data_IF_109415595118
#
_entry.id   IF_109415595118
#
_cell.length_a   1.000
_cell.length_b   1.000
_cell.length_c   1.000
_cell.angle_alpha   90.00
_cell.angle_beta   90.00
_cell.angle_gamma   90.00
#
_symmetry.space_group_name_H-M   'P 1'
#
loop_
_entity.id
_entity.type
_entity.pdbx_description
1 polymer ?
#
# COMPACT_ATOMS: atom_id res chain seq x y z
N UNK A 1 -17.13 57.78 -17.91
CA UNK A 1 -17.65 58.67 -16.60
C UNK A 1 -18.44 58.73 -15.44
N UNK A 2 -17.74 58.44 -14.37
CA UNK A 2 -18.65 58.70 -13.07
C UNK A 2 -19.51 57.64 -12.57
N UNK A 3 -19.16 56.80 -11.61
CA UNK A 3 -19.93 56.01 -11.10
C UNK A 3 -21.03 56.28 -10.33
N UNK A 4 -22.37 55.64 -10.11
CA UNK A 4 -23.19 55.74 -8.74
C UNK A 4 -24.03 54.60 -8.34
N UNK A 5 -23.83 53.94 -7.45
CA UNK A 5 -23.84 53.14 -6.14
C UNK A 5 -24.46 53.89 -5.09
N UNK A 6 -25.80 53.60 -4.31
CA UNK A 6 -26.02 53.73 -2.65
C UNK A 6 -28.05 53.00 -3.10
N UNK A 7 -28.75 52.37 -2.27
CA UNK A 7 -28.16 52.05 -1.18
C UNK A 7 -28.67 52.31 -0.04
N UNK A 8 -29.51 51.67 0.70
CA UNK A 8 -30.56 52.16 1.95
C UNK A 8 -31.73 52.09 1.84
N UNK A 9 -33.00 51.69 2.56
CA UNK A 9 -33.30 51.14 3.48
C UNK A 9 -34.50 51.04 4.04
N UNK A 10 -35.18 49.93 4.62
CA UNK A 10 -35.84 50.03 5.65
C UNK A 10 -36.88 50.75 5.34
N UNK A 11 -38.49 50.81 5.96
CA UNK A 11 -39.31 49.37 7.09
C UNK A 11 -40.46 49.62 7.23
N UNK A 12 -41.50 48.43 7.81
CA UNK A 12 -42.49 48.61 8.33
C UNK A 12 -43.68 49.05 7.32
N UNK A 13 -45.24 48.64 7.97
CA UNK A 13 -46.33 47.76 8.20
C UNK A 13 -47.71 47.99 8.31
N UNK A 14 -48.83 47.11 8.79
CA UNK A 14 -49.16 45.97 8.49
C UNK A 14 -50.47 45.98 8.41
N UNK A 15 -51.32 44.70 8.20
CA UNK A 15 -53.41 44.35 8.44
C UNK A 15 -53.37 43.21 7.28
N UNK A 16 -53.73 41.90 7.99
CA UNK A 16 -54.68 41.87 8.16
C UNK A 16 -55.65 41.09 7.45
N UNK A 17 -56.25 39.98 7.80
CA UNK A 17 -56.74 39.12 8.43
C UNK A 17 -56.78 37.55 7.37
N UNK A 18 -56.91 36.42 8.74
CA UNK A 18 -56.88 35.71 9.35
C UNK A 18 -58.52 35.48 8.99
N UNK A 19 -59.24 33.90 8.41
CA UNK A 19 -58.59 33.01 9.85
C UNK A 19 -59.04 31.47 9.21
N UNK A 20 -57.60 30.37 9.97
CA UNK A 20 -58.57 29.39 10.70
C UNK A 20 -59.12 28.18 9.91
N UNK A 21 -58.26 26.99 9.64
CA UNK A 21 -58.37 25.58 10.24
C UNK A 21 -59.51 24.73 10.59
N UNK A 22 -59.18 23.28 10.94
CA UNK A 22 -58.12 22.23 11.46
C UNK A 22 -57.76 20.94 10.61
N UNK A 23 -56.93 20.76 11.00
CA UNK A 23 -56.48 19.11 11.33
C UNK A 23 -57.06 17.86 11.28
N UNK A 24 -57.39 16.64 10.72
CA UNK A 24 -57.30 15.27 11.83
C UNK A 24 -56.30 14.12 10.96
N UNK A 25 -56.19 13.07 11.89
CA UNK A 25 -55.70 12.08 10.95
C UNK A 25 -56.87 10.88 10.71
N UNK A 26 -56.52 9.82 10.04
CA UNK A 26 -56.57 8.29 10.91
C UNK A 26 -55.38 7.58 9.55
N UNK A 27 -55.09 6.02 9.91
CA UNK A 27 -55.08 5.09 8.89
C UNK A 27 -56.10 4.43 9.31
N UNK A 28 -55.73 3.67 7.99
CA UNK A 28 -55.62 1.98 8.04
C UNK A 28 -54.89 1.44 6.70
N UNK A 29 -54.25 0.21 6.76
CA UNK A 29 -53.51 -0.46 5.88
C UNK A 29 -54.98 -1.80 5.38
N UNK A 30 -54.82 -2.48 4.91
CA UNK A 30 -53.93 -2.73 3.57
C UNK A 30 -54.29 -3.01 2.22
N UNK A 31 -53.83 -3.64 1.31
CA UNK A 31 -53.26 -4.02 -0.09
C UNK A 31 -52.48 -3.89 -1.09
N UNK A 32 -52.30 -5.17 -1.22
CA UNK A 32 -50.98 -4.72 -2.18
C UNK A 32 -50.96 -4.81 -3.85
N UNK A 33 -50.92 -4.38 -4.54
CA UNK A 33 -50.19 -5.33 -5.69
C UNK A 33 -48.73 -4.88 -6.24
N UNK A 34 -47.82 -5.67 -6.53
CA UNK A 34 -46.45 -6.01 -7.54
C UNK A 34 -46.25 -4.35 -8.44
N UNK A 35 -44.82 -4.02 -8.25
CA UNK A 35 -44.11 -3.19 -8.47
C UNK A 35 -43.51 -3.51 -9.78
N UNK A 36 -43.42 -3.24 -10.84
CA UNK A 36 -43.11 -3.54 -12.28
C UNK A 36 -42.37 -2.12 -12.77
N UNK A 37 -41.24 -2.12 -12.96
CA UNK A 37 -40.48 -0.84 -13.50
C UNK A 37 -39.44 -1.07 -14.82
N UNK A 38 -39.82 -0.24 -15.56
CA UNK A 38 -39.32 -0.46 -16.73
C UNK A 38 -37.81 0.34 -16.47
N UNK A 39 -36.81 -0.62 -17.03
CA UNK A 39 -35.48 0.17 -17.43
C UNK A 39 -35.48 0.87 -18.80
N UNK A 40 -34.83 1.80 -19.10
CA UNK A 40 -35.08 2.41 -19.81
C UNK A 40 -33.68 2.93 -20.78
N UNK A 41 -33.30 2.01 -21.99
CA UNK A 41 -31.91 2.01 -22.66
C UNK A 41 -31.35 3.37 -23.08
N UNK A 42 -30.10 3.88 -22.49
CA UNK A 42 -29.65 4.28 -23.71
C UNK A 42 -28.29 3.62 -24.27
N UNK A 43 -28.28 3.87 -25.79
CA UNK A 43 -27.12 3.10 -26.37
C UNK A 43 -26.29 3.55 -26.53
N UNK A 44 -24.86 2.71 -26.31
CA UNK A 44 -23.61 3.71 -27.53
C UNK A 44 -23.40 2.84 -28.56
N UNK A 45 -23.34 2.93 -29.71
CA UNK A 45 -22.88 2.67 -30.69
C UNK A 45 -21.75 2.65 -31.20
N UNK A 46 -20.43 1.23 -31.09
CA UNK A 46 -19.61 1.06 -32.23
C UNK A 46 -19.78 0.12 -32.72
N UNK A 47 -19.35 0.35 -34.13
CA UNK A 47 -19.52 -0.80 -34.80
C UNK A 47 -18.01 -1.50 -35.27
N UNK A 48 -17.99 -2.89 -35.44
CA UNK A 48 -16.51 -3.16 -36.14
C UNK A 48 -17.34 -4.46 -36.75
N UNK A 49 -16.70 -4.81 -38.16
CA UNK A 49 -17.64 -5.42 -38.86
C UNK A 49 -16.92 -7.15 -39.06
N UNK A 50 -17.41 -8.11 -38.25
CA UNK A 50 -17.63 -9.36 -39.22
C UNK A 50 -16.27 -9.87 -39.36
N UNK A 51 -15.70 -11.15 -38.82
CA UNK A 51 -15.35 -12.29 -39.88
C UNK A 51 -15.72 -13.94 -38.79
N UNK A 52 -16.24 -14.58 -39.76
CA UNK A 52 -16.79 -16.02 -39.35
C UNK A 52 -16.06 -16.97 -38.97
N UNK A 53 -16.32 -18.01 -37.73
CA UNK A 53 -15.11 -18.71 -36.99
C UNK A 53 -15.79 -19.58 -35.77
N UNK A 54 -17.28 -20.22 -36.27
CA UNK A 54 -17.75 -21.00 -35.50
C UNK A 54 -17.14 -22.24 -34.78
N UNK A 55 -17.68 -22.33 -33.40
CA UNK A 55 -17.80 -23.66 -32.83
C UNK A 55 -18.20 -23.58 -31.42
N UNK A 56 -19.33 -24.44 -30.98
CA UNK A 56 -19.91 -24.90 -29.42
C UNK A 56 -19.87 -24.25 -28.25
N UNK A 57 -20.90 -23.72 -27.89
CA UNK A 57 -21.49 -24.12 -26.46
C UNK A 57 -20.99 -25.05 -25.34
N UNK A 58 -20.70 -24.62 -24.71
CA UNK A 58 -20.32 -25.41 -23.50
C UNK A 58 -21.17 -24.58 -21.67
N UNK A 59 -22.37 -25.06 -21.08
CA UNK A 59 -22.87 -23.84 -20.19
C UNK A 59 -22.47 -24.54 -19.09
N UNK A 60 -21.79 -23.82 -18.02
CA UNK A 60 -22.52 -23.34 -16.44
C UNK A 60 -22.51 -24.28 -15.27
N UNK A 61 -22.36 -23.74 -14.10
CA UNK A 61 -22.69 -24.48 -12.68
C UNK A 61 -21.86 -25.49 -11.71
N UNK A 62 -21.31 -24.18 -11.03
CA UNK A 62 -20.95 -24.47 -9.64
C UNK A 62 -22.09 -25.53 -8.83
N UNK A 63 -21.20 -26.27 -8.30
CA UNK A 63 -21.92 -27.04 -6.36
C UNK A 63 -21.02 -27.67 -5.71
N UNK A 64 -20.76 -26.95 -4.49
CA UNK A 64 -19.57 -27.28 -3.35
C UNK A 64 -20.20 -29.04 -2.80
N UNK A 65 -19.88 -30.16 -2.19
CA UNK A 65 -19.64 -31.40 -1.65
C UNK A 65 -19.87 -31.12 0.05
N UNK A 66 -20.93 -31.74 0.59
CA UNK A 66 -21.25 -31.87 1.96
C UNK A 66 -20.32 -33.25 2.11
N UNK A 67 -20.75 -33.67 3.79
CA UNK A 67 -19.90 -34.61 4.11
C UNK A 67 -20.66 -36.42 4.37
N UNK A 68 -20.07 -37.37 3.80
CA UNK A 68 -20.29 -38.39 5.08
C UNK A 68 -19.95 -39.97 4.43
N UNK A 69 -18.95 -40.39 5.28
CA UNK A 69 -19.23 -42.17 5.55
C UNK A 69 -19.43 -43.03 4.92
N UNK A 70 -17.88 -44.21 4.82
CA UNK A 70 -18.16 -45.42 4.96
C UNK A 70 -18.19 -46.21 3.93
N UNK A 71 -17.97 -47.74 4.12
CA UNK A 71 -16.87 -48.54 5.04
C UNK A 71 -16.86 -49.97 4.10
N UNK A 72 -15.97 -51.23 4.01
CA UNK A 72 -14.55 -50.97 5.08
C UNK A 72 -13.91 -52.37 4.73
N UNK A 73 -12.80 -52.97 4.74
CA UNK A 73 -12.22 -54.08 4.68
C UNK A 73 -10.44 -53.81 5.26
N UNK A 74 -10.70 -54.00 6.48
CA UNK A 74 -10.42 -55.62 7.20
C UNK A 74 -9.21 -56.20 6.55
N UNK A 75 -7.84 -56.71 7.81
CA UNK A 75 -8.12 -57.14 8.77
C UNK A 75 -6.27 -57.53 9.54
N UNK A 76 -5.94 -57.32 10.82
CA UNK A 76 -5.35 -57.45 11.67
C UNK A 76 -4.08 -58.74 11.59
N UNK A 77 -3.39 -58.85 12.72
CA UNK A 77 -2.60 -58.42 14.15
C UNK A 77 -1.71 -58.46 14.70
N UNK A 78 -0.85 -57.63 15.34
CA UNK A 78 0.33 -58.31 16.83
C UNK A 78 1.42 -59.21 16.39
N UNK A 79 2.36 -58.84 17.35
CA UNK A 79 3.92 -59.06 17.43
C UNK A 79 4.37 -60.10 18.64
N UNK A 80 5.51 -60.04 19.44
CA UNK A 80 6.09 -58.97 19.74
C UNK A 80 7.91 -59.06 20.27
N UNK A 81 8.62 -58.69 21.23
CA UNK A 81 9.71 -58.83 22.11
C UNK A 81 10.74 -57.93 21.73
N UNK A 82 11.24 -56.68 22.22
CA UNK A 82 11.91 -56.28 23.31
C UNK A 82 13.59 -56.70 23.18
N UNK A 83 14.58 -55.75 23.41
CA UNK A 83 16.01 -55.93 24.54
C UNK A 83 16.63 -54.26 24.59
N UNK A 84 16.76 -53.47 25.58
CA UNK A 84 18.31 -53.05 26.56
C UNK A 84 19.54 -53.18 25.57
N UNK A 85 20.32 -52.49 26.55
CA UNK A 85 20.05 -51.13 27.05
C UNK A 85 21.77 -50.95 27.33
N UNK A 86 22.33 -49.62 27.69
CA UNK A 86 22.99 -49.15 28.90
C UNK A 86 25.09 -48.73 28.56
N UNK A 87 25.84 -47.93 28.68
CA UNK A 87 25.32 -46.78 29.34
C UNK A 87 26.71 -45.75 29.68
N UNK A 88 27.06 -44.51 29.64
CA UNK A 88 27.89 -44.04 30.76
C UNK A 88 28.84 -43.56 30.03
N UNK A 89 29.21 -42.23 30.69
CA UNK A 89 30.99 -42.11 29.80
C UNK A 89 31.02 -40.03 29.82
N UNK A 90 31.46 -39.48 30.69
CA UNK A 90 32.07 -38.12 30.98
C UNK A 90 33.85 -38.88 31.10
N UNK A 91 34.63 -37.55 31.57
CA UNK A 91 34.11 -35.61 32.16
C UNK A 91 34.66 -34.65 31.36
N UNK A 92 34.30 -33.77 31.63
CA UNK A 92 35.53 -32.70 31.40
C UNK A 92 36.57 -32.22 32.00
N UNK A 93 37.60 -31.46 30.75
CA UNK A 93 38.34 -30.37 31.58
C UNK A 93 38.69 -29.57 30.50
N UNK A 94 38.90 -28.05 30.85
CA UNK A 94 39.77 -26.86 29.95
C UNK A 94 41.09 -26.50 29.17
N UNK A 95 41.02 -25.50 28.81
CA UNK A 95 41.75 -24.67 28.71
C UNK A 95 42.80 -24.36 27.57
N UNK A 96 42.96 -23.07 27.56
CA UNK A 96 44.38 -22.65 26.70
C UNK A 96 44.55 -22.83 25.46
N UNK A 97 44.37 -22.04 24.48
CA UNK A 97 45.63 -21.11 23.37
C UNK A 97 46.65 -21.93 23.16
N UNK A 98 46.91 -21.94 21.77
CA UNK A 98 47.86 -21.64 20.85
C UNK A 98 47.41 -21.47 19.60
N UNK A 99 48.37 -20.22 18.50
CA UNK A 99 47.61 -19.87 17.35
C UNK A 99 49.16 -20.25 16.11
N UNK A 100 49.91 -21.01 15.91
CA UNK A 100 50.52 -20.20 14.49
C UNK A 100 49.85 -20.48 13.16
N UNK A 101 49.45 -19.42 12.27
CA UNK A 101 50.27 -18.65 11.31
C UNK A 101 50.04 -19.57 9.68
N UNK A 102 49.00 -19.05 8.97
CA UNK A 102 48.63 -19.25 7.21
C UNK A 102 49.13 -20.52 6.75
N UNK A 103 48.72 -20.38 5.95
CA UNK A 103 48.37 -20.53 4.15
C UNK A 103 47.34 -20.08 3.64
N UNK A 104 47.37 -19.45 2.25
CA UNK A 104 46.38 -19.40 1.10
C UNK A 104 44.73 -18.97 1.24
N UNK A 105 44.92 -18.06 0.27
CA UNK A 105 43.15 -17.43 -0.27
C UNK A 105 42.78 -17.78 -1.16
N UNK A 106 41.88 -18.41 -1.60
CA UNK A 106 41.60 -17.60 -3.07
C UNK A 106 40.45 -16.94 -2.92
N UNK A 107 41.01 -15.40 -3.64
CA UNK A 107 40.34 -14.43 -3.63
C UNK A 107 38.84 -14.47 -4.31
N UNK A 108 37.59 -13.66 -3.63
CA UNK A 108 36.35 -13.44 -4.24
C UNK A 108 36.41 -11.99 -3.47
N UNK A 109 36.20 -11.39 -4.24
CA UNK A 109 36.50 -9.74 -4.12
C UNK A 109 34.86 -8.81 -3.86
N UNK A 110 33.86 -9.69 -2.73
CA UNK A 110 32.64 -8.72 -2.58
C UNK A 110 32.69 -7.67 -2.07
N UNK A 111 32.63 -6.69 -2.12
CA UNK A 111 32.32 -4.93 -2.17
C UNK A 111 31.94 -4.60 -0.82
N UNK A 112 32.16 -5.32 0.59
CA UNK A 112 32.25 -5.06 1.59
C UNK A 112 31.63 -3.43 2.07
N UNK A 113 30.95 -3.06 1.87
CA UNK A 113 30.48 -1.66 2.04
C UNK A 113 29.75 -1.68 3.65
N UNK A 114 30.79 -2.40 4.76
CA UNK A 114 30.70 -2.26 6.34
C UNK A 114 30.50 -1.19 7.00
N UNK A 115 30.07 -0.01 6.65
CA UNK A 115 29.98 1.15 7.44
C UNK A 115 28.79 0.42 8.51
N UNK A 116 29.22 0.29 9.74
CA UNK A 116 28.87 -0.49 10.82
C UNK A 116 28.23 0.58 12.05
N UNK A 117 27.68 1.82 11.26
CA UNK A 117 27.20 2.56 12.21
C UNK A 117 25.43 2.61 11.61
N UNK A 118 24.78 2.76 13.21
CA UNK A 118 23.31 3.14 12.36
C UNK A 118 23.21 4.53 11.62
N UNK A 119 22.25 4.73 10.82
CA UNK A 119 21.96 5.73 9.84
C UNK A 119 21.53 7.38 10.68
N UNK A 120 21.92 8.04 10.61
CA UNK A 120 21.90 9.13 10.63
C UNK A 120 20.38 10.03 10.99
N UNK A 121 19.66 9.64 11.89
CA UNK A 121 17.97 10.20 11.60
C UNK A 121 18.00 11.93 11.68
N UNK A 122 17.17 12.05 10.92
CA UNK A 122 16.58 13.45 10.98
C UNK A 122 15.55 13.63 12.42
N UNK A 123 15.40 15.10 12.33
CA UNK A 123 14.25 15.53 13.33
C UNK A 123 13.12 15.19 13.64
N UNK A 124 12.78 14.03 12.80
CA UNK A 124 11.88 13.42 12.33
C UNK A 124 11.55 12.06 13.27
N UNK A 125 12.75 11.37 13.20
CA UNK A 125 13.57 9.97 14.04
C UNK A 125 13.82 9.33 12.82
N UNK A 126 13.87 9.54 11.25
CA UNK A 126 14.05 8.53 10.20
C UNK A 126 15.74 9.25 9.57
N UNK A 127 16.20 8.07 9.11
CA UNK A 127 17.64 7.77 8.32
C UNK A 127 17.56 8.68 7.31
N UNK A 128 18.58 9.72 7.27
CA UNK A 128 18.89 10.61 6.25
C UNK A 128 19.56 9.82 5.01
N UNK A 129 19.38 10.26 4.08
CA UNK A 129 19.95 9.86 2.81
C UNK A 129 21.39 9.67 2.53
N UNK A 130 21.83 11.12 2.56
CA UNK A 130 23.44 11.00 2.91
C UNK A 130 24.41 9.36 4.10
N UNK A 131 23.20 9.23 4.99
CA UNK A 131 23.63 8.09 5.90
C UNK A 131 23.83 6.79 5.59
N UNK A 132 22.76 6.25 4.60
CA UNK A 132 23.15 5.14 3.72
C UNK A 132 24.35 4.93 2.68
N UNK A 133 24.97 6.14 2.70
CA UNK A 133 26.18 6.10 1.96
C UNK A 133 26.02 6.68 0.42
N UNK A 134 26.84 6.13 -0.53
CA UNK A 134 26.32 6.25 -1.79
C UNK A 134 25.75 5.30 -2.55
N UNK A 135 24.35 5.53 -3.47
CA UNK A 135 23.90 4.58 -4.49
C UNK A 135 24.62 3.70 -4.90
N UNK A 136 24.19 2.39 -5.21
CA UNK A 136 24.57 1.71 -6.25
C UNK A 136 24.48 2.00 -7.86
N UNK A 137 25.66 1.88 -8.56
CA UNK A 137 26.07 2.07 -9.79
C UNK A 137 24.60 1.59 -10.82
N UNK A 138 24.50 0.25 -10.55
CA UNK A 138 23.25 -0.25 -11.08
C UNK A 138 22.13 0.60 -10.82
N UNK A 139 21.88 1.18 -10.43
CA UNK A 139 20.82 2.41 -9.98
C UNK A 139 20.74 3.31 -11.42
N UNK A 140 21.77 3.73 -11.82
CA UNK A 140 21.96 4.89 -12.53
C UNK A 140 22.30 4.25 -13.88
N UNK A 141 22.28 3.30 -14.15
CA UNK A 141 22.61 2.39 -15.51
C UNK A 141 21.83 2.44 -16.73
N UNK A 142 22.46 2.74 -18.09
CA UNK A 142 21.81 2.70 -19.26
C UNK A 142 21.08 1.78 -19.47
N UNK A 143 19.84 1.27 -19.28
CA UNK A 143 18.81 -0.12 -19.93
C UNK A 143 18.24 -0.28 -21.07
N UNK A 144 18.37 1.03 -21.76
CA UNK A 144 17.24 1.68 -23.06
C UNK A 144 17.48 0.70 -24.18
N UNK A 145 18.93 0.10 -24.05
CA UNK A 145 19.08 -1.03 -24.82
C UNK A 145 18.45 -2.68 -25.28
N UNK A 146 18.36 -2.58 -23.92
CA UNK A 146 17.95 -4.64 -23.49
C UNK A 146 16.39 -4.74 -22.73
N UNK A 147 16.42 -3.41 -22.00
CA UNK A 147 14.85 -3.57 -20.97
C UNK A 147 13.99 -3.71 -21.65
N UNK A 148 12.71 -4.19 -21.12
CA UNK A 148 11.26 -3.81 -21.58
C UNK A 148 10.52 -2.35 -21.27
N UNK A 149 10.10 -1.76 -21.84
CA UNK A 149 9.29 -0.57 -21.72
C UNK A 149 8.28 -1.04 -21.06
N UNK A 150 7.46 0.07 -20.05
CA UNK A 150 6.38 0.38 -19.16
C UNK A 150 6.14 1.68 -19.14
N UNK A 151 5.16 2.13 -18.34
CA UNK A 151 4.58 3.13 -18.04
C UNK A 151 3.82 3.63 -16.43
N UNK A 152 4.29 4.56 -16.12
CA UNK A 152 3.85 5.06 -14.34
C UNK A 152 2.44 5.70 -14.67
N UNK A 153 1.63 5.39 -13.71
CA UNK A 153 0.48 6.60 -13.12
C UNK A 153 0.48 7.30 -11.72
N UNK A 154 0.11 7.96 -11.38
CA UNK A 154 0.00 8.11 -9.95
C UNK A 154 -1.01 8.55 -9.16
N UNK A 155 -0.97 8.20 -7.70
CA UNK A 155 -2.03 8.19 -6.68
C UNK A 155 -1.52 8.34 -5.32
N UNK A 156 -2.22 8.61 -4.58
CA UNK A 156 -2.15 8.23 -3.17
C UNK A 156 -3.58 8.79 -2.41
N UNK A 157 -3.29 7.51 -2.47
CA UNK A 157 -5.34 6.96 -1.34
C UNK A 157 -5.17 7.26 -0.08
N UNK A 158 -3.84 7.25 0.40
CA UNK A 158 -3.61 7.26 2.28
C UNK A 158 -4.11 5.45 2.33
N UNK A 159 -4.68 4.51 1.51
CA UNK A 159 -5.23 3.59 2.33
C UNK A 159 -4.14 2.59 2.88
N UNK A 160 -4.17 1.85 3.82
CA UNK A 160 -3.57 0.56 3.84
C UNK A 160 -2.87 0.23 2.62
N UNK A 161 -1.46 -0.29 2.87
CA UNK A 161 -1.34 -1.07 1.40
C UNK A 161 -1.61 -2.67 1.65
N UNK A 162 -1.58 -3.28 -0.08
CA UNK A 162 -1.80 -4.64 -0.18
C UNK A 162 -0.85 -5.41 0.88
N UNK A 163 0.68 -4.88 0.55
CA UNK A 163 1.63 -5.74 0.87
C UNK A 163 1.50 -5.63 2.66
N UNK A 164 0.94 -4.66 3.51
CA UNK A 164 0.77 -4.97 4.72
C UNK A 164 -0.22 -5.91 4.93
N UNK A 165 -0.77 -6.72 4.73
CA UNK A 165 -1.75 -7.71 4.81
C UNK A 165 -1.05 -9.24 4.67
N UNK A 166 -1.28 -10.90 5.38
CA UNK A 166 -0.73 -11.72 5.09
C UNK A 166 -1.62 -11.92 3.84
N UNK A 167 -0.60 -13.53 3.14
CA UNK A 167 -1.41 -14.38 2.11
C UNK A 167 -2.62 -14.81 2.86
N UNK A 168 -3.46 -14.72 1.82
CA UNK A 168 -5.27 -15.11 1.73
C UNK A 168 -5.37 -16.51 1.72
N UNK A 169 -4.67 -16.92 0.60
CA UNK A 169 -4.50 -18.38 0.04
C UNK A 169 -3.18 -18.25 -0.88
N UNK A 170 -3.29 -20.12 -1.15
CA UNK A 170 -2.19 -20.43 -1.70
C UNK A 170 -2.28 -19.69 -3.14
N UNK A 171 -2.95 -19.30 -4.16
CA UNK A 171 -2.82 -18.62 -4.97
C UNK A 171 -2.53 -17.04 -5.20
N UNK A 172 -2.69 -16.72 -3.97
CA UNK A 172 -1.46 -15.25 -3.79
C UNK A 172 -0.28 -15.18 -4.02
N UNK A 173 0.07 -15.15 -4.93
CA UNK A 173 1.78 -15.32 -5.12
C UNK A 173 1.93 -13.94 -4.56
N UNK A 174 1.75 -12.85 -4.56
CA UNK A 174 1.51 -10.98 -4.69
C UNK A 174 2.65 -10.76 -3.32
N UNK A 175 2.11 -11.82 -1.79
CA UNK A 175 2.25 -10.84 -0.49
C UNK A 175 3.03 -11.31 -0.01
N UNK A 176 4.03 -11.92 1.02
CA UNK A 176 4.83 -12.87 1.44
C UNK A 176 4.52 -13.72 1.82
N UNK A 177 5.55 -14.69 1.78
CA UNK A 177 5.22 -16.41 1.73
C UNK A 177 5.22 -16.57 3.52
N UNK A 178 4.22 -16.72 4.09
CA UNK A 178 3.85 -17.12 5.77
C UNK A 178 4.96 -18.74 5.97
N UNK A 179 5.18 -19.11 4.96
CA UNK A 179 5.32 -20.41 4.81
C UNK A 179 5.85 -21.41 6.04
N UNK A 180 7.37 -20.36 6.24
CA UNK A 180 8.21 -19.95 7.34
C UNK A 180 8.92 -18.96 7.86
N UNK A 181 9.30 -18.62 9.07
CA UNK A 181 9.78 -17.32 9.47
C UNK A 181 11.02 -16.76 8.04
N UNK A 182 11.93 -17.91 8.05
CA UNK A 182 12.63 -17.10 6.81
C UNK A 182 12.50 -16.97 5.30
N UNK A 183 11.07 -17.94 5.07
CA UNK A 183 10.45 -17.19 3.84
C UNK A 183 9.55 -16.20 4.17
N UNK A 184 8.65 -15.87 5.33
CA UNK A 184 8.70 -14.16 5.34
C UNK A 184 9.65 -13.48 5.85
N UNK A 185 10.35 -13.48 6.48
CA UNK A 185 11.82 -12.46 6.24
C UNK A 185 12.42 -12.25 4.64
N UNK A 186 12.22 -13.48 4.18
CA UNK A 186 13.31 -13.42 2.75
C UNK A 186 12.02 -12.32 1.79
N UNK A 187 11.18 -12.51 2.11
CA UNK A 187 10.26 -11.13 1.32
C UNK A 187 9.89 -9.98 2.02
N UNK A 188 11.14 -9.66 2.87
CA UNK A 188 10.84 -8.47 3.69
C UNK A 188 9.37 -8.29 4.57
N UNK A 189 9.34 -9.35 4.86
CA UNK A 189 7.71 -9.31 6.07
C UNK A 189 6.30 -8.41 5.50
N UNK A 190 6.06 -7.54 6.12
CA UNK A 190 5.30 -6.88 5.66
C UNK A 190 5.34 -5.38 5.29
N UNK A 191 4.86 -4.84 4.13
CA UNK A 191 4.94 -3.32 4.73
C UNK A 191 4.40 -2.53 5.78
N UNK A 192 5.11 -1.60 6.35
CA UNK A 192 3.95 -1.16 7.02
C UNK A 192 2.91 -0.20 7.22
N UNK A 193 1.98 0.37 8.38
CA UNK A 193 0.77 0.74 8.07
C UNK A 193 0.99 1.59 9.47
N UNK A 194 0.54 3.02 9.36
CA UNK A 194 0.71 3.86 10.30
C UNK A 194 -0.90 4.85 10.66
N UNK A 195 -1.10 4.95 11.93
CA UNK A 195 -1.81 6.11 12.18
C UNK A 195 -2.76 7.29 11.54
N UNK A 196 -3.40 8.07 12.09
CA UNK A 196 -3.85 9.17 11.31
C UNK A 196 -2.64 10.39 11.89
N UNK A 197 -1.50 10.02 12.67
CA UNK A 197 -0.45 11.23 13.07
C UNK A 197 0.66 10.36 12.33
N UNK A 198 0.56 9.77 11.73
CA UNK A 198 2.29 9.04 11.15
C UNK A 198 3.13 8.10 11.82
N UNK A 199 2.49 7.46 12.95
CA UNK A 199 3.01 6.88 13.80
C UNK A 199 2.58 5.62 13.35
N UNK A 200 3.42 5.18 13.38
CA UNK A 200 3.57 3.13 12.97
C UNK A 200 3.03 2.24 14.33
N UNK A 201 1.83 1.47 13.58
CA UNK A 201 1.40 0.57 14.42
C UNK A 201 1.20 -0.95 13.72
N UNK A 202 1.26 -1.93 14.38
CA UNK A 202 1.24 -3.36 14.14
C UNK A 202 0.34 -3.45 12.70
N UNK A 203 0.62 -4.06 12.01
CA UNK A 203 0.44 -4.59 10.36
C UNK A 203 -0.92 -5.75 11.20
N UNK A 204 -0.73 -6.68 12.30
CA UNK A 204 -1.75 -7.39 12.97
C UNK A 204 -1.56 -7.10 14.36
N UNK A 205 -2.67 -7.71 14.76
CA UNK A 205 -2.89 -8.37 16.35
C UNK A 205 -3.58 -8.84 16.58
N UNK A 206 -3.93 -9.53 17.47
CA UNK A 206 -4.44 -10.55 18.01
C UNK A 206 -5.72 -10.35 17.73
N UNK A 207 -7.11 -11.20 17.09
CA UNK A 207 -8.65 -10.88 16.94
C UNK A 207 -8.94 -11.17 18.69
N UNK A 208 -10.41 -11.37 18.34
CA UNK A 208 -11.48 -11.42 19.31
C UNK A 208 -10.92 -12.88 20.09
N UNK A 209 -10.16 -12.72 21.06
CA UNK A 209 -9.48 -13.75 22.17
C UNK A 209 -10.17 -14.36 22.83
N UNK A 210 -10.14 -15.44 23.50
CA UNK A 210 -11.06 -16.24 24.56
C UNK A 210 -10.24 -17.03 24.95
N UNK A 211 -10.74 -18.02 26.40
CA UNK A 211 -9.92 -19.15 26.67
C UNK A 211 -10.01 -20.37 25.91
N UNK A 212 -10.43 -20.04 24.65
CA UNK A 212 -10.06 -21.40 23.78
C UNK A 212 -9.94 -20.92 22.04
N UNK A 213 -9.63 -19.76 22.01
CA UNK A 213 -9.45 -19.00 20.59
C UNK A 213 -8.70 -17.95 20.77
N UNK A 214 -7.82 -18.02 19.72
CA UNK A 214 -6.91 -16.93 19.04
C UNK A 214 -6.40 -16.97 18.05
N UNK A 215 -6.13 -16.07 17.39
CA UNK A 215 -5.53 -15.93 16.20
C UNK A 215 -5.24 -14.09 15.63
N UNK A 216 -4.86 -14.22 14.60
CA UNK A 216 -3.64 -12.90 14.27
C UNK A 216 -4.95 -12.11 13.14
N UNK A 217 -5.14 -10.76 13.44
CA UNK A 217 -6.16 -10.35 12.43
C UNK A 217 -5.53 -8.77 12.19
N UNK A 218 -6.03 -8.87 10.59
CA UNK A 218 -5.05 -7.58 10.06
C UNK A 218 -5.23 -6.39 10.72
N UNK A 219 -4.91 -5.47 10.83
CA UNK A 219 -5.07 -3.96 11.54
C UNK A 219 -5.74 -3.48 10.19
N UNK A 220 -7.31 -3.07 10.65
CA UNK A 220 -8.43 -2.50 9.23
C UNK A 220 -7.89 -1.01 8.42
N UNK A 221 -8.00 -1.08 7.47
CA UNK A 221 -7.79 -0.03 6.71
C UNK A 221 -8.27 1.47 6.96
N UNK A 222 -8.26 2.53 6.91
CA UNK A 222 -8.89 3.50 7.21
C UNK A 222 -10.29 3.81 5.82
N UNK A 223 -9.69 3.34 4.63
CA UNK A 223 -10.39 3.45 3.81
C UNK A 223 -11.63 2.66 3.79
N UNK A 224 -11.29 1.57 4.28
CA UNK A 224 -12.95 0.96 4.96
C UNK A 224 -13.78 1.79 5.72
N UNK A 225 -14.86 0.60 6.97
CA UNK A 225 -15.55 1.90 7.95
C UNK A 225 -14.34 2.44 8.78
N UNK A 226 -13.67 2.49 9.27
CA UNK A 226 -12.73 2.79 10.82
C UNK A 226 -12.16 4.14 10.49
N UNK A 227 -12.17 4.85 9.49
CA UNK A 227 -12.22 6.20 8.96
C UNK A 227 -10.69 6.39 9.94
N UNK A 228 -10.77 7.50 10.46
CA UNK A 228 -9.36 8.11 11.46
C UNK A 228 -8.80 7.00 12.47
N UNK A 229 -9.78 5.93 12.86
CA UNK A 229 -9.48 4.99 13.70
C UNK A 229 -8.79 3.95 12.91
N UNK A 230 -8.69 3.75 12.00
CA UNK A 230 -8.04 2.29 11.24
C UNK A 230 -6.79 3.69 10.71
N UNK A 231 -6.01 2.34 9.90
CA UNK A 231 -4.25 2.42 9.69
C UNK A 231 -4.18 3.56 7.96
N UNK A 232 -3.29 3.53 7.33
CA UNK A 232 -2.91 4.42 6.48
C UNK A 232 -1.77 4.48 6.24
N UNK A 233 -1.81 4.41 4.94
CA UNK A 233 0.07 4.16 4.15
C UNK A 233 0.76 5.14 5.07
N UNK A 234 2.27 5.00 5.83
CA UNK A 234 2.78 5.79 6.19
C UNK A 234 3.43 6.85 5.46
N UNK A 235 3.82 8.08 5.64
CA UNK A 235 3.97 8.92 4.86
C UNK A 235 5.56 9.40 4.43
N UNK A 236 5.98 8.70 5.28
CA UNK A 236 8.11 8.62 5.15
C UNK A 236 7.47 7.38 3.70
N UNK A 237 6.75 6.74 3.32
CA UNK A 237 7.06 6.23 2.26
C UNK A 237 6.32 7.23 0.81
N UNK A 238 6.34 8.17 0.53
CA UNK A 238 6.08 9.22 0.10
C UNK A 238 7.81 9.69 -0.78
N UNK A 239 8.05 9.64 -1.98
CA UNK A 239 8.98 9.63 -3.02
C UNK A 239 10.24 10.83 -2.33
N UNK A 240 11.07 10.77 -2.72
CA UNK A 240 12.31 11.50 -2.45
C UNK A 240 13.14 11.15 -3.87
N UNK A 241 14.31 12.70 -4.08
CA UNK A 241 15.00 12.57 -4.76
C UNK A 241 16.53 12.31 -3.64
N UNK A 242 17.08 11.40 -4.21
CA UNK A 242 18.58 11.21 -4.15
C UNK A 242 19.61 12.58 -4.67
N UNK A 243 19.59 12.83 -5.92
CA UNK A 243 20.34 13.80 -6.78
C UNK A 243 19.47 14.12 -7.81
N UNK A 244 19.80 15.64 -8.51
CA UNK A 244 19.08 15.55 -9.96
C UNK A 244 18.93 14.61 -10.79
N UNK A 245 19.73 13.64 -11.06
CA UNK A 245 18.86 12.23 -11.85
C UNK A 245 18.71 10.90 -11.31
N UNK A 246 18.81 10.65 -10.21
CA UNK A 246 18.25 9.51 -9.13
C UNK A 246 17.54 9.66 -8.38
N UNK A 247 16.22 9.25 -7.82
CA UNK A 247 15.04 9.03 -6.92
C UNK A 247 14.81 8.29 -6.46
N UNK A 248 14.11 7.72 -5.54
CA UNK A 248 13.92 6.59 -5.01
C UNK A 248 11.82 7.12 -4.01
N UNK A 249 11.26 5.52 -4.56
CA UNK A 249 9.41 5.57 -4.65
C UNK A 249 9.01 4.04 -3.87
N UNK A 250 7.74 4.39 -3.59
CA UNK A 250 7.13 2.86 -3.53
C UNK A 250 6.00 3.41 -5.21
N UNK A 251 5.68 1.64 -5.56
CA UNK A 251 4.50 1.74 -6.32
C UNK A 251 3.12 0.31 -5.68
N UNK A 252 1.81 0.76 -6.43
CA UNK A 252 1.75 -0.55 -6.95
C UNK A 252 1.56 -1.11 -8.33
N UNK A 253 2.20 -2.48 -7.96
CA UNK A 253 2.43 -3.50 -9.25
C UNK A 253 1.17 -4.15 -9.50
N UNK A 254 1.41 -4.30 -11.18
CA UNK A 254 0.69 -5.27 -11.49
C UNK A 254 0.11 -6.76 -10.97
N UNK A 255 -0.41 -7.40 -11.52
CA UNK A 255 -1.26 -8.36 -10.57
C UNK A 255 0.05 -9.91 -10.57
N UNK A 256 1.12 -9.38 -11.76
CA UNK A 256 2.22 -10.36 -11.62
C UNK A 256 3.88 -9.81 -11.04
N UNK A 257 3.26 -8.92 -9.85
CA UNK A 257 4.30 -8.34 -9.55
C UNK A 257 4.68 -8.80 -7.50
N UNK A 258 5.56 -8.72 -7.42
CA UNK A 258 5.52 -9.47 -5.57
C UNK A 258 5.89 -8.17 -4.92
N UNK A 259 5.32 -8.17 -3.54
CA UNK A 259 5.54 -7.29 -2.65
C UNK A 259 7.28 -7.50 -2.12
N UNK A 260 7.98 -6.29 -2.20
CA UNK A 260 9.16 -5.91 -1.72
C UNK A 260 10.02 -5.64 -2.56
N UNK A 261 9.69 -6.19 -3.38
CA UNK A 261 10.78 -6.45 -4.49
C UNK A 261 10.95 -5.25 -5.08
N UNK A 262 12.00 -5.07 -5.90
CA UNK A 262 12.57 -3.33 -6.27
C UNK A 262 13.30 -3.70 -7.62
N UNK A 263 12.81 -2.45 -8.68
CA UNK A 263 12.49 -2.35 -9.87
C UNK A 263 13.50 -0.82 -10.13
N UNK A 264 14.70 -0.89 -11.09
CA UNK A 264 15.35 -0.02 -11.64
C UNK A 264 14.32 1.00 -12.86
N UNK A 265 13.99 2.02 -12.64
CA UNK A 265 13.12 2.81 -14.09
C UNK A 265 14.29 3.75 -14.22
N UNK A 266 14.09 3.67 -16.28
CA UNK A 266 14.96 4.55 -16.64
C UNK A 266 14.05 5.29 -17.45
N UNK A 267 13.60 6.64 -17.63
CA UNK A 267 12.76 7.51 -18.38
C UNK A 267 13.39 7.59 -19.60
N UNK A 268 12.46 7.40 -20.73
CA UNK A 268 12.82 7.17 -22.19
C UNK A 268 12.45 8.68 -22.77
N UNK A 269 11.50 9.34 -22.00
CA UNK A 269 11.20 10.91 -22.43
C UNK A 269 10.01 11.09 -23.26
N UNK A 270 9.11 9.95 -23.11
CA UNK A 270 7.68 9.61 -24.28
C UNK A 270 6.73 9.29 -22.79
N UNK A 271 5.69 9.17 -23.47
CA UNK A 271 4.26 8.61 -21.96
C UNK A 271 3.58 7.48 -23.29
N UNK A 272 2.69 6.98 -22.21
CA UNK A 272 1.47 5.92 -23.01
C UNK A 272 0.77 6.27 -23.95
N UNK A 273 0.54 7.69 -24.22
CA UNK A 273 -0.97 7.82 -25.03
C UNK A 273 -0.32 8.83 -26.46
N UNK A 274 1.36 8.53 -26.51
CA UNK A 274 1.83 9.03 -27.47
C UNK A 274 0.83 8.77 -28.52
N UNK A 275 0.64 9.50 -29.56
CA UNK A 275 0.53 9.01 -31.24
C UNK A 275 1.12 10.55 -31.90
N UNK A 276 0.95 10.31 -33.63
CA UNK A 276 1.31 12.00 -34.31
C UNK A 276 1.09 13.02 -34.06
N UNK A 277 -0.11 13.20 -33.42
CA UNK A 277 -0.66 14.29 -33.29
C UNK A 277 -1.06 14.33 -32.01
N UNK A 278 -0.12 13.95 -30.97
CA UNK A 278 0.50 13.89 -29.34
C UNK A 278 1.75 13.92 -29.24
N UNK A 279 2.87 14.37 -29.49
CA UNK A 279 3.69 14.37 -29.09
C UNK A 279 4.58 14.59 -27.90
N UNK A 280 5.40 13.91 -27.27
CA UNK A 280 5.86 14.12 -26.00
C UNK A 280 6.08 15.78 -25.30
N UNK A 281 5.33 15.98 -24.56
CA UNK A 281 5.10 17.25 -24.11
C UNK A 281 6.74 17.79 -23.49
N UNK A 282 6.99 19.09 -22.95
CA UNK A 282 7.97 19.43 -21.94
C UNK A 282 8.26 18.76 -21.12
N UNK A 283 7.26 18.47 -20.24
CA UNK A 283 7.42 17.75 -18.90
C UNK A 283 7.92 16.13 -18.84
N UNK A 284 7.93 15.53 -20.06
CA UNK A 284 8.14 14.00 -20.40
C UNK A 284 9.79 13.99 -21.08
N UNK A 285 9.95 15.58 -21.82
CA UNK A 285 11.32 15.44 -22.33
C UNK A 285 12.32 16.03 -21.63
N UNK A 286 11.95 16.81 -20.19
CA UNK A 286 12.46 16.67 -19.12
C UNK A 286 13.01 16.01 -18.07
N UNK A 287 12.04 14.69 -18.09
CA UNK A 287 11.81 13.70 -17.25
C UNK A 287 13.21 12.65 -17.75
N UNK A 288 13.23 12.73 -19.36
CA UNK A 288 14.51 12.09 -20.15
C UNK A 288 15.67 11.95 -19.29
N UNK A 289 16.11 10.32 -19.27
CA UNK A 289 17.03 10.12 -19.00
C UNK A 289 17.27 9.96 -17.26
N UNK A 290 16.33 10.37 -16.43
CA UNK A 290 16.03 9.88 -15.17
C UNK A 290 16.24 8.75 -14.37
N UNK A 291 16.83 8.11 -13.53
CA UNK A 291 16.03 6.88 -13.01
C UNK A 291 15.88 7.24 -11.99
N UNK A 292 14.93 6.14 -11.61
CA UNK A 292 14.12 5.77 -10.73
C UNK A 292 13.91 4.63 -10.06
N UNK A 293 14.24 4.20 -8.94
CA UNK A 293 13.94 2.82 -8.30
C UNK A 293 12.70 2.65 -7.12
N UNK A 294 12.05 1.94 -7.56
CA UNK A 294 10.22 1.81 -6.83
C UNK A 294 10.86 0.44 -6.27
N UNK A 295 9.86 0.74 -4.99
CA UNK A 295 9.64 -0.95 -4.27
C UNK A 295 7.72 -1.22 -4.51
N UNK A 296 7.64 -2.28 -4.85
CA UNK A 296 6.41 -2.78 -4.71
C UNK A 296 5.87 -2.64 -3.36
N UNK A 297 4.92 -1.80 -2.77
CA UNK A 297 4.04 -1.99 -1.54
C UNK A 297 3.13 -2.17 -1.71
N UNK A 298 2.28 -2.03 -2.67
CA UNK A 298 0.77 -2.16 -3.33
C UNK A 298 0.34 -2.99 -4.48
N UNK A 299 -0.53 -3.76 -4.96
CA UNK A 299 -1.12 -4.28 -6.13
C UNK A 299 -2.59 -3.59 -6.36
N UNK A 300 -2.39 -2.96 -7.71
CA UNK A 300 -3.49 -2.54 -7.83
C UNK A 300 -3.82 -3.95 -9.08
N UNK A 301 -5.80 -4.14 -9.18
CA UNK A 301 -6.54 -4.83 -10.12
C UNK A 301 -6.61 -4.03 -11.24
N UNK A 302 -6.84 -2.78 -11.09
CA UNK A 302 -6.76 -1.96 -12.28
C UNK A 302 -5.50 -1.43 -12.90
N UNK A 303 -3.96 -1.73 -11.94
CA UNK A 303 -2.95 -1.28 -12.63
C UNK A 303 -2.34 -2.33 -14.18
N UNK A 304 -2.03 -1.72 -15.05
CA UNK A 304 -2.64 -2.39 -16.86
C UNK A 304 -1.63 -3.32 -16.95
N UNK A 305 -1.62 -4.82 -17.51
CA UNK A 305 -0.70 -5.68 -17.72
C UNK A 305 -0.43 -4.84 -19.04
N UNK A 306 0.71 -5.96 -19.61
CA UNK A 306 1.83 -5.50 -20.29
C UNK A 306 1.06 -5.98 -21.96
N UNK A 307 1.62 -4.60 -22.65
CA UNK A 307 0.86 -4.62 -24.25
C UNK A 307 2.07 -4.42 -25.47
N UNK A 308 1.73 -4.84 -26.37
CA UNK A 308 2.62 -4.73 -27.74
C UNK A 308 3.46 -3.95 -27.70
N UNK A 309 3.25 -2.61 -27.10
CA UNK A 309 4.28 -1.12 -26.84
C UNK A 309 4.73 -1.16 -26.08
N UNK A 310 4.27 -1.46 -24.81
CA UNK A 310 4.44 -1.64 -23.27
C UNK A 310 5.04 -2.60 -22.86
N UNK A 311 5.47 -3.59 -22.97
CA UNK A 311 5.49 -4.76 -22.28
C UNK A 311 5.89 -4.97 -20.80
N UNK A 312 6.08 -4.18 -20.11
CA UNK A 312 6.28 -4.67 -18.88
C UNK A 312 5.13 -4.04 -18.07
N UNK A 313 3.75 -3.32 -18.54
CA UNK A 313 2.34 -3.05 -17.90
C UNK A 313 2.91 -1.61 -17.47
N UNK A 314 1.99 -1.38 -16.21
CA UNK A 314 1.46 0.00 -15.32
C UNK A 314 2.32 -0.58 -14.67
N UNK A 315 2.81 0.43 -13.77
CA UNK A 315 3.02 0.51 -12.06
C UNK A 315 2.13 2.17 -12.07
N UNK A 316 1.44 2.17 -10.85
CA UNK A 316 1.22 3.10 -9.97
C UNK A 316 1.60 3.70 -8.85
N UNK A 317 2.71 4.81 -9.99
CA UNK A 317 3.40 5.75 -8.76
C UNK A 317 2.85 6.40 -7.23
N UNK A 318 3.25 6.29 -6.25
CA UNK A 318 2.76 6.64 -4.89
C UNK A 318 3.59 8.22 -4.90
N UNK A 319 2.53 9.25 -4.97
CA UNK A 319 2.67 10.29 -5.22
C UNK A 319 1.39 11.35 -4.20
N UNK A 320 2.20 11.83 -3.52
CA UNK A 320 1.34 12.74 -2.82
C UNK A 320 0.83 13.55 -3.69
N UNK A 321 -0.99 14.16 -3.36
CA UNK A 321 -1.61 15.02 -4.73
C UNK A 321 -1.59 14.32 -6.11
N UNK A 322 -1.27 13.26 -6.06
CA UNK A 322 -1.12 12.58 -7.47
C UNK A 322 -3.02 11.99 -7.82
N UNK A 323 -3.72 11.92 -6.86
CA UNK A 323 -5.27 11.29 -7.39
C UNK A 323 -5.19 10.32 -5.91
N UNK A 324 -6.83 10.50 -5.44
CA UNK A 324 -7.09 9.54 -4.75
C UNK A 324 -7.48 8.01 -5.41
N UNK A 325 -8.01 8.61 -6.49
CA UNK A 325 -8.69 7.06 -7.43
C UNK A 325 -10.03 7.07 -7.07
N UNK A 326 -10.24 5.09 -6.42
CA UNK A 326 -11.71 5.01 -6.27
C UNK A 326 -12.14 5.14 -4.52
N UNK A 327 -10.34 5.00 -3.86
CA UNK A 327 -10.74 5.17 -2.51
C UNK A 327 -10.29 6.38 -1.94
N UNK A 328 -10.66 7.07 -0.67
CA UNK A 328 -9.92 8.30 0.11
C UNK A 328 -9.95 7.61 1.57
N UNK A 329 -9.06 7.84 1.89
CA UNK A 329 -8.48 8.15 3.18
C UNK A 329 -7.42 9.22 3.55
N UNK A 330 -7.19 9.73 2.04
CA UNK A 330 -5.95 11.05 2.33
C UNK A 330 -6.58 11.96 2.76
N UNK A 331 -7.88 12.23 2.71
CA UNK A 331 -9.14 13.50 2.74
C UNK A 331 -9.01 13.29 4.29
N UNK A 332 -9.25 11.97 4.99
CA UNK A 332 -9.31 11.62 6.51
C UNK A 332 -8.34 12.08 6.94
N UNK A 333 -6.71 11.95 7.04
CA UNK A 333 -5.57 11.94 7.16
C UNK A 333 -5.45 13.14 7.70
N UNK A 334 -5.04 14.09 6.16
CA UNK A 334 -5.03 15.22 6.06
C UNK A 334 -6.12 16.58 6.72
N UNK A 335 -7.58 16.07 7.38
CA UNK A 335 -8.39 16.33 7.73
C UNK A 335 -8.98 17.72 7.31
N UNK A 336 -8.82 18.46 5.82
CA UNK A 336 -8.71 19.48 5.20
C UNK A 336 -10.69 19.23 4.85
N UNK A 337 -11.44 20.49 5.12
CA UNK A 337 -12.90 20.76 4.72
C UNK A 337 -13.37 20.05 3.26
N UNK A 338 -14.53 19.81 3.19
CA UNK A 338 -15.38 19.26 2.39
C UNK A 338 -14.82 20.55 0.80
N UNK A 339 -14.59 21.88 1.28
CA UNK A 339 -14.52 22.85 0.28
C UNK A 339 -13.08 22.70 -0.33
N UNK A 340 -12.59 21.94 0.41
CA UNK A 340 -10.49 22.04 -0.01
C UNK A 340 -10.47 21.49 -1.69
N UNK A 341 -9.86 22.09 -2.14
CA UNK A 341 -9.88 21.73 -4.10
C UNK A 341 -8.65 20.42 -3.84
N UNK A 342 -8.93 19.30 -3.92
CA UNK A 342 -8.31 18.08 -4.20
C UNK A 342 -7.60 17.63 -5.18
N UNK A 343 -8.38 18.83 -6.39
CA UNK A 343 -8.35 18.19 -7.45
C UNK A 343 -8.66 16.93 -8.19
N UNK A 344 -8.54 16.64 -9.39
CA UNK A 344 -9.21 15.39 -9.76
C UNK A 344 -8.83 13.81 -9.20
N UNK A 345 -9.99 13.81 -8.88
CA UNK A 345 -9.95 12.39 -8.09
C UNK A 345 -8.68 11.13 -9.15
N UNK A 346 -9.10 10.82 -10.25
CA UNK A 346 -7.71 10.37 -11.08
C UNK A 346 -6.69 11.34 -11.12
N UNK A 347 -5.65 11.80 -11.13
CA UNK A 347 -4.35 12.14 -11.79
C UNK A 347 -4.17 13.31 -10.97
N UNK A 348 -5.11 14.30 -10.26
CA UNK A 348 -4.61 14.86 -8.88
C UNK A 348 -4.53 16.14 -9.14
N UNK A 349 -3.81 16.68 -8.34
CA UNK A 349 -3.21 17.92 -9.11
C UNK A 349 -2.78 18.69 -10.20
N UNK A 350 -2.26 17.63 -11.00
CA UNK A 350 -1.77 17.79 -12.45
C UNK A 350 -2.61 18.22 -13.32
N UNK A 351 -3.83 17.22 -13.28
CA UNK A 351 -5.00 17.10 -13.94
C UNK A 351 -5.85 18.65 -13.44
N UNK A 352 -5.65 18.95 -12.14
CA UNK A 352 -6.57 19.98 -12.07
C UNK A 352 -5.91 21.43 -12.74
N UNK A 353 -4.38 20.74 -12.54
CA UNK A 353 -3.52 22.25 -13.22
C UNK A 353 -3.63 22.30 -15.10
N UNK A 354 -4.19 21.01 -15.52
CA UNK A 354 -4.52 20.62 -17.01
C UNK A 354 -5.62 21.56 -17.32
N UNK A 355 -6.50 21.99 -16.63
CA UNK A 355 -7.73 23.18 -17.27
C UNK A 355 -7.47 23.96 -17.67
N UNK A 356 -8.23 24.38 -19.28
CA UNK A 356 -8.27 25.57 -19.86
C UNK A 356 -8.03 26.70 -18.35
N UNK A 357 -8.81 27.09 -17.55
CA UNK A 357 -9.08 28.03 -16.35
C UNK A 357 -7.32 28.21 -16.03
N UNK A 358 -6.73 27.24 -15.80
CA UNK A 358 -5.41 27.19 -15.20
C UNK A 358 -3.86 26.95 -16.07
N UNK A 359 -3.07 25.89 -16.50
CA UNK A 359 -2.19 25.86 -17.56
C UNK A 359 -2.76 25.47 -19.11
N UNK A 360 -3.89 25.21 -18.75
CA UNK A 360 -4.34 24.18 -20.23
C UNK A 360 -3.59 23.20 -20.49
N UNK A 361 -4.00 21.89 -21.29
CA UNK A 361 -3.03 21.01 -21.73
C UNK A 361 -1.89 20.80 -22.56
N UNK A 362 -1.46 22.25 -22.85
CA UNK A 362 -0.57 22.31 -23.71
C UNK A 362 0.44 23.41 -23.25
N UNK A 363 0.10 23.73 -21.09
CA UNK A 363 1.02 24.55 -20.99
C UNK A 363 2.44 24.18 -20.97
N UNK A 364 2.79 25.26 -20.03
CA UNK A 364 4.61 25.20 -19.88
C UNK A 364 5.12 24.29 -19.19
N UNK A 365 5.83 24.05 -18.93
CA UNK A 365 6.83 22.65 -17.54
C UNK A 365 6.45 23.53 -16.13
N UNK A 366 6.95 24.85 -16.40
CA UNK A 366 6.49 25.95 -15.35
C UNK A 366 5.85 26.18 -14.78
N UNK A 367 4.62 26.24 -15.61
CA UNK A 367 3.19 26.51 -15.75
C UNK A 367 2.86 25.44 -14.33
N UNK A 368 2.93 24.08 -15.09
CA UNK A 368 2.92 22.88 -14.17
C UNK A 368 2.75 22.53 -12.65
N UNK A 369 4.64 22.77 -12.69
CA UNK A 369 5.48 22.81 -11.68
C UNK A 369 4.84 23.89 -10.69
N UNK A 370 4.44 25.35 -11.03
CA UNK A 370 3.89 26.46 -10.07
C UNK A 370 2.56 25.72 -9.52
N UNK A 371 1.49 25.75 -10.59
CA UNK A 371 0.46 25.54 -9.95
C UNK A 371 0.50 24.09 -9.65
N UNK A 372 1.13 22.81 -9.68
CA UNK A 372 1.30 21.37 -8.21
C UNK A 372 1.79 21.83 -7.03
N UNK A 373 2.52 23.40 -7.10
CA UNK A 373 3.30 23.17 -5.67
C UNK A 373 3.06 24.17 -4.49
N UNK A 374 2.02 24.94 -5.93
CA UNK A 374 0.70 25.72 -5.05
C UNK A 374 -0.75 25.28 -4.41
N UNK A 375 -0.56 23.75 -4.87
CA UNK A 375 -1.78 22.91 -4.53
C UNK A 375 -1.08 21.89 -3.18
N UNK A 376 0.22 21.34 -3.64
CA UNK A 376 0.94 20.59 -2.62
C UNK A 376 1.41 22.00 -0.82
N UNK A 377 1.50 22.96 -1.06
CA UNK A 377 1.35 23.68 -0.05
C UNK A 377 0.40 23.98 0.56
N UNK A 378 -0.99 24.42 -0.12
CA UNK A 378 -2.41 24.39 0.40
C UNK A 378 -2.83 23.12 0.72
N UNK A 379 -2.58 22.04 0.20
CA UNK A 379 -2.95 20.39 0.90
C UNK A 379 -1.92 20.63 1.92
N UNK A 380 -0.42 20.47 2.03
CA UNK A 380 0.04 19.76 3.06
C UNK A 380 1.25 20.55 4.05
N UNK A 381 1.51 21.87 3.52
CA UNK A 381 1.96 22.66 4.11
C UNK A 381 1.83 23.00 5.42
N UNK A 382 0.65 22.89 6.07
CA UNK A 382 -0.16 22.96 7.63
C UNK A 382 -0.38 21.59 8.07
N UNK A 383 -0.28 20.73 7.16
CA UNK A 383 -0.60 19.26 7.83
C UNK A 383 -0.22 18.49 9.24
N UNK A 384 1.05 19.28 9.36
CA UNK A 384 1.83 18.18 10.03
C UNK A 384 2.24 16.78 9.93
N UNK A 385 2.06 16.88 8.42
CA UNK A 385 2.57 15.61 7.46
C UNK A 385 4.01 15.92 6.21
N UNK A 386 4.72 16.06 6.97
CA UNK A 386 6.18 16.87 6.31
C UNK A 386 6.20 16.16 5.10
N UNK A 387 6.60 14.54 5.27
CA UNK A 387 6.47 13.67 4.17
C UNK A 387 5.65 13.52 2.98
N UNK A 388 4.55 13.83 3.26
CA UNK A 388 3.37 14.20 1.94
C UNK A 388 4.05 15.86 1.55
N UNK A 389 4.40 16.60 1.79
CA UNK A 389 4.54 18.15 1.51
C UNK A 389 5.72 17.94 0.72
N UNK A 390 6.70 16.70 0.92
CA UNK A 390 7.94 16.84 0.52
C UNK A 390 7.64 15.84 -0.55
N UNK A 391 6.63 14.86 -0.95
CA UNK A 391 6.53 13.96 -1.87
C UNK A 391 5.75 14.46 -2.99
N UNK A 392 4.92 15.32 -2.65
CA UNK A 392 3.99 16.41 -3.56
C UNK A 392 5.12 17.52 -4.52
N UNK A 393 5.79 18.06 -3.88
CA UNK A 393 6.80 19.01 -4.25
C UNK A 393 8.03 18.17 -5.50
N UNK A 394 8.50 16.88 -5.05
CA UNK A 394 8.91 16.01 -5.61
C UNK A 394 8.65 16.00 -7.10
N UNK A 395 7.12 15.48 -6.76
CA UNK A 395 6.35 15.16 -8.10
C UNK A 395 6.93 16.21 -9.26
N UNK A 396 6.66 17.49 -8.61
CA UNK A 396 6.48 18.83 -9.65
C UNK A 396 7.95 19.05 -9.89
N UNK A 397 9.25 19.01 -9.19
CA UNK A 397 10.38 19.64 -9.23
C UNK A 397 11.46 18.29 -9.64
N UNK A 398 11.68 17.07 -9.58
CA UNK A 398 12.43 16.02 -10.01
C UNK A 398 11.43 15.15 -10.96
N UNK A 399 10.59 14.87 -10.86
CA UNK A 399 9.48 14.03 -11.59
C UNK A 399 8.88 14.98 -13.08
N UNK A 400 9.30 16.23 -13.04
CA UNK A 400 8.71 17.45 -13.98
C UNK A 400 7.19 17.27 -14.43
N UNK A 401 6.59 17.24 -13.01
CA UNK A 401 5.77 16.88 -13.79
C UNK A 401 4.82 16.43 -14.90
N UNK A 402 5.31 15.62 -14.92
CA UNK A 402 5.28 14.57 -15.94
C UNK A 402 3.64 13.26 -16.28
N UNK A 403 3.39 13.40 -17.20
CA UNK A 403 1.71 12.70 -17.19
C UNK A 403 1.84 11.63 -18.20
N UNK A 404 1.97 10.26 -16.78
CA UNK A 404 1.74 9.34 -17.25
C UNK A 404 2.84 8.39 -18.41
N UNK A 405 4.55 8.95 -17.90
CA UNK A 405 5.79 8.99 -18.78
C UNK A 405 6.01 7.38 -18.89
N UNK A 406 6.33 7.05 -19.84
CA UNK A 406 7.17 5.60 -20.73
C UNK A 406 8.48 5.26 -20.18
N UNK A 407 8.83 4.41 -19.52
CA UNK A 407 10.61 3.81 -18.93
C UNK A 407 10.55 3.05 -19.46
N UNK A 408 12.40 2.30 -19.34
CA UNK A 408 12.69 1.17 -19.74
C UNK A 408 12.53 0.28 -17.99
N UNK A 409 12.45 -0.94 -17.75
CA UNK A 409 12.74 -1.50 -16.17
C UNK A 409 13.50 -2.89 -16.45
N UNK A 410 13.98 -2.44 -14.99
CA UNK A 410 15.03 -4.00 -14.54
C UNK A 410 14.71 -4.12 -13.84
N UNK A 411 14.84 -5.41 -12.96
CA UNK A 411 14.81 -5.93 -11.24
C UNK A 411 15.66 -5.75 -10.52
N UNK A 412 16.10 -4.90 -9.45
CA UNK A 412 17.34 -4.58 -8.52
C UNK A 412 16.98 -5.00 -7.39
N UNK A 413 18.36 -5.35 -7.00
CA UNK A 413 18.38 -5.46 -5.49
C UNK A 413 18.08 -3.82 -4.95
N UNK A 414 17.34 -4.10 -3.41
CA UNK A 414 16.46 -2.84 -2.96
C UNK A 414 17.42 -1.61 -1.84
N UNK A 415 17.35 -0.75 -2.09
CA UNK A 415 18.10 0.12 -1.35
C UNK A 415 18.11 0.24 -0.32
N UNK A 416 18.75 0.15 0.46
CA UNK A 416 18.41 -0.04 2.24
C UNK A 416 17.04 1.08 2.55
N UNK A 417 17.53 2.04 2.14
CA UNK A 417 16.30 3.72 2.13
C UNK A 417 15.05 2.56 2.13
N UNK A 418 14.95 1.91 1.18
CA UNK A 418 13.33 1.54 0.62
C UNK A 418 13.22 0.27 1.63
N UNK A 419 14.23 -0.47 2.20
CA UNK A 419 13.63 -1.54 3.15
C UNK A 419 13.18 -1.09 4.53
N UNK A 420 14.64 -0.19 4.88
CA UNK A 420 14.06 0.27 6.16
C UNK A 420 12.43 1.46 6.37
N UNK A 421 12.02 1.83 4.94
CA UNK A 421 11.11 2.35 5.36
C UNK A 421 9.68 1.78 4.54
N UNK A 422 10.39 -0.08 4.35
CA UNK A 422 9.05 -0.36 4.28
C UNK A 422 8.84 -1.74 5.33
N UNK A 423 9.98 -2.26 5.95
CA UNK A 423 9.84 -3.17 6.85
C UNK A 423 9.27 -2.52 8.16
N UNK A 424 8.27 -3.45 8.74
CA UNK A 424 7.98 -3.07 10.24
C UNK A 424 9.02 -3.01 11.21
N UNK A 425 9.34 -1.98 11.70
CA UNK A 425 9.87 -1.95 13.46
C UNK A 425 9.96 -2.81 14.66
N UNK A 426 8.15 -3.33 14.61
CA UNK A 426 7.71 -4.34 15.59
C UNK A 426 8.92 -5.82 15.51
N UNK A 427 9.34 -5.97 16.73
CA UNK A 427 10.43 -7.12 16.89
C UNK A 427 10.04 -8.57 15.88
N UNK A 428 10.61 -8.47 15.04
CA UNK A 428 9.91 -9.97 13.72
C UNK A 428 10.69 -11.07 14.27
N UNK A 429 11.55 -10.77 15.19
CA UNK A 429 12.15 -12.30 16.07
C UNK A 429 11.50 -12.84 17.21
N UNK A 430 10.46 -12.25 17.76
CA UNK A 430 9.48 -12.93 18.97
C UNK A 430 8.01 -12.56 18.46
N UNK A 431 7.62 -13.60 19.27
CA UNK A 431 5.94 -13.33 19.57
C UNK A 431 5.43 -12.27 19.97
N UNK A 432 4.92 -11.62 18.78
CA UNK A 432 4.35 -10.30 19.60
C UNK A 432 3.15 -10.57 19.36
N UNK A 433 2.49 -11.15 20.58
CA UNK A 433 1.22 -11.35 20.76
C UNK A 433 0.20 -9.89 21.16
N UNK A 434 -0.03 -8.92 20.36
CA UNK A 434 -0.22 -7.59 20.80
C UNK A 434 -1.78 -7.93 20.89
N UNK A 435 -2.48 -7.31 22.01
CA UNK A 435 -4.03 -6.95 22.22
C UNK A 435 -4.87 -6.64 20.71
N UNK A 436 -6.37 -6.81 20.62
CA UNK A 436 -6.95 -5.96 19.69
C UNK A 436 -7.25 -4.58 19.79
N UNK A 437 -6.87 -3.80 19.19
CA UNK A 437 -6.93 -2.35 19.15
C UNK A 437 -7.68 -1.88 17.91
N UNK A 438 -8.98 -1.66 18.02
CA UNK A 438 -10.32 -0.87 17.45
C UNK A 438 -10.51 1.06 17.02
N UNK A 439 -8.78 1.38 18.11
CA UNK A 439 -8.55 2.94 17.90
C UNK A 439 -7.42 3.12 17.53
N UNK A 440 -6.58 3.14 16.70
CA UNK A 440 -5.66 3.94 16.63
C UNK A 440 -5.31 5.02 16.39
N UNK A 441 -6.35 6.03 16.81
CA UNK A 441 -6.48 7.53 16.38
C UNK A 441 -5.58 8.26 17.50
N UNK A 442 -6.13 7.23 18.90
CA UNK A 442 -5.30 8.02 20.26
C UNK A 442 -3.74 7.84 20.29
N UNK A 443 -3.14 6.15 19.42
CA UNK A 443 -1.34 5.57 19.86
C UNK A 443 -0.93 6.72 19.40
N UNK A 444 0.30 7.01 20.03
CA UNK A 444 1.66 7.42 20.48
C UNK A 444 3.20 6.87 19.79
N UNK A 445 3.77 7.38 19.41
CA UNK A 445 5.24 6.85 19.03
C UNK A 445 5.25 6.86 20.76
N UNK A 446 6.15 5.98 21.18
CA UNK A 446 6.33 5.18 22.38
C UNK A 446 5.69 4.90 23.54
N UNK A 447 3.87 4.82 22.99
CA UNK A 447 3.06 4.40 23.96
C UNK A 447 3.04 2.69 23.77
N UNK A 448 3.12 2.59 25.10
CA UNK A 448 3.09 0.50 25.38
C UNK A 448 2.30 -0.19 24.67
N UNK A 449 2.10 -0.83 23.77
CA UNK A 449 1.25 -2.01 23.54
C UNK A 449 1.08 -2.84 24.39
N UNK A 450 -0.03 -2.90 24.78
CA UNK A 450 -0.58 -4.34 25.73
C UNK A 450 -0.47 -5.46 25.15
N UNK A 451 0.30 -6.92 25.67
CA UNK A 451 0.48 -7.52 24.78
C UNK A 451 -0.36 -8.69 25.61
N UNK A 452 -0.69 -9.91 25.34
CA UNK A 452 -1.61 -10.64 25.98
C UNK A 452 -0.65 -12.01 25.93
N UNK A 453 -0.19 -12.78 27.09
CA UNK A 453 0.52 -14.25 27.20
C UNK A 453 -0.41 -14.99 26.82
N UNK A 454 -0.36 -15.93 25.49
CA UNK A 454 -1.21 -16.94 24.55
C UNK A 454 -0.03 -17.93 25.01
N UNK A 455 -0.88 -19.29 24.19
CA UNK A 455 -0.05 -21.01 24.50
C UNK A 455 -1.35 -21.44 23.32
N UNK A 456 -0.48 -22.86 22.98
CA UNK A 456 -1.01 -23.93 21.92
C UNK A 456 -1.54 -24.71 23.08
N UNK A 457 -2.35 -25.27 21.93
CA UNK A 457 -3.01 -26.65 22.22
C UNK A 457 -2.29 -27.93 23.59
N UNK A 458 -2.66 -27.54 24.40
CA UNK A 458 -1.45 -28.04 25.72
C UNK A 458 -0.31 -27.48 26.36
N UNK A 459 -0.10 -26.31 25.64
CA UNK A 459 0.83 -25.98 26.40
C UNK A 459 0.69 -24.56 27.41
N UNK A 460 -1.07 -24.85 27.80
CA UNK A 460 -1.49 -24.48 28.46
C UNK A 460 -1.22 -24.48 30.07
N UNK A 461 -1.22 -23.31 31.20
CA UNK A 461 -1.16 -23.39 32.48
C UNK A 461 -2.04 -24.39 32.72
N UNK A 462 -1.87 -25.45 33.75
CA UNK A 462 -2.60 -26.13 34.91
C UNK A 462 -3.58 -25.81 35.51
N UNK A 463 -4.87 -25.28 35.10
CA UNK A 463 -5.98 -24.74 35.92
C UNK A 463 -6.57 -26.10 37.21
N UNK A 464 -6.03 -25.67 38.34
CA UNK A 464 -6.50 -26.64 39.78
C UNK A 464 -5.77 -27.98 39.29
N UNK A 465 -4.48 -28.27 38.41
CA UNK A 465 -4.00 -29.26 38.26
C UNK A 465 -4.60 -30.42 36.85
N UNK A 466 -5.54 -29.51 36.45
CA UNK A 466 -6.03 -30.04 34.90
C UNK A 466 -5.20 -29.22 33.76
N UNK A 467 -4.48 -30.20 32.91
CA UNK A 467 -3.89 -29.25 31.76
C UNK A 467 -4.87 -29.16 30.58
N UNK A 468 -5.25 -28.14 30.32
CA UNK A 468 -6.33 -27.37 29.17
C UNK A 468 -5.48 -27.83 27.90
N UNK A 469 -5.97 -28.91 27.14
CA UNK A 469 -5.80 -29.17 25.93
C UNK A 469 -6.63 -28.40 24.66
N UNK A 470 -6.80 -27.06 25.19
CA UNK A 470 -7.53 -25.89 23.96
C UNK A 470 -6.19 -25.04 24.31
N UNK A 471 -6.03 -24.27 22.88
CA UNK A 471 -5.31 -23.10 22.84
C UNK A 471 -6.03 -21.96 23.62
N UNK A 472 -5.31 -20.75 24.00
CA UNK A 472 -5.95 -19.92 24.56
C UNK A 472 -5.14 -18.47 25.53
N UNK A 473 -5.41 -17.75 25.70
CA UNK A 473 -4.59 -16.47 26.22
C UNK A 473 -5.16 -15.94 27.55
N UNK A 474 -4.40 -15.33 28.42
CA UNK A 474 -4.27 -14.93 29.78
C UNK A 474 -5.18 -13.83 29.84
N UNK A 475 -5.95 -13.39 29.52
CA UNK A 475 -7.55 -12.46 29.33
C UNK A 475 -7.96 -12.01 30.18
N UNK A 476 -6.92 -11.71 31.48
CA UNK A 476 -7.19 -10.91 33.23
C UNK A 476 -7.35 -9.62 33.06
#
# INVERSE_FOLDING_TARGET
MIMKKILLSSILAAGACAMFNACSDDSPSPLTPSVAASSSSVDWFVSSSSVDGSGDLGSSSSVAPGSSASNSSSSVVVPPNSATSSSNGGPSQSSSSVNPTSSANPTSSAAESSSSNEPQLDASGFPTLESYGPPSAEYTKDISATAKRGWNTRYWDACKPHCSWLRESANDVTRADTSSNEAYLADLATARNCNIHDVEVPTFTLGNVTKSWFGYEGTRSACGDEKEKGVFTCTDMAPIAVNDTLAYAYVAGTGDSKCGKCYHLQYDGHFKDEFENNPPKATHKALKGKHLVVMASNIGHDVAGGNANLPAGQFDLMVPGGGVGAFDALSTQVNKGSDFNWGAGFGGFLTECQKNTNCGTEGSLECYQTCVKDMCDAAFGNAGLPNLLRGCHWFADWYMAADNPTYYIEEVECPQYLIDHYMTRYNTSLENNFKKVTDWSTFKEGDVLDTLHCWKAGEAPPENGWQNPSAGCDVK
#
